data_IF_846806998205
#
_entry.id   IF_846806998205
#
_cell.length_a   1.000
_cell.length_b   1.000
_cell.length_c   1.000
_cell.angle_alpha   90.00
_cell.angle_beta   90.00
_cell.angle_gamma   90.00
#
_symmetry.space_group_name_H-M   'P 1'
#
loop_
_entity.id
_entity.type
_entity.pdbx_description
1 polymer ?
#
# COMPACT_ATOMS: atom_id res chain seq x y z
N UNK A 1 2.34 -24.65 25.55
CA UNK A 1 1.71 -24.68 24.08
C UNK A 1 0.50 -24.66 23.60
N UNK A 2 -0.36 -23.69 23.45
CA UNK A 2 -1.90 -23.71 23.36
C UNK A 2 -1.92 -23.59 21.66
N UNK A 3 -2.07 -25.07 21.03
CA UNK A 3 -2.48 -24.73 20.01
C UNK A 3 -3.63 -24.15 19.18
N UNK A 4 -3.51 -23.17 18.53
CA UNK A 4 -4.61 -22.27 18.33
C UNK A 4 -5.23 -23.26 17.21
N UNK A 5 -6.52 -23.49 17.63
CA UNK A 5 -7.18 -24.45 16.65
C UNK A 5 -7.41 -23.71 15.84
N UNK A 6 -7.22 -24.12 14.17
CA UNK A 6 -7.76 -23.77 12.92
C UNK A 6 -9.14 -22.95 12.84
N UNK A 7 -9.79 -22.08 13.33
CA UNK A 7 -11.19 -21.68 13.50
C UNK A 7 -11.38 -22.03 11.74
N UNK A 8 -12.62 -22.90 12.27
CA UNK A 8 -12.99 -24.05 11.16
C UNK A 8 -14.21 -22.47 10.67
N UNK A 9 -13.94 -22.18 9.12
CA UNK A 9 -14.64 -20.75 8.36
C UNK A 9 -15.94 -20.75 9.37
N UNK A 10 -16.83 -19.93 9.66
CA UNK A 10 -17.68 -19.45 10.78
C UNK A 10 -18.88 -19.60 9.22
N UNK A 11 -19.35 -20.64 9.29
CA UNK A 11 -20.81 -21.21 8.27
C UNK A 11 -21.62 -19.88 8.05
N UNK A 12 -21.49 -19.29 9.18
CA UNK A 12 -22.84 -18.21 9.12
C UNK A 12 -21.80 -16.42 8.28
N UNK A 13 -20.57 -16.86 8.23
CA UNK A 13 -20.14 -15.22 7.43
C UNK A 13 -20.61 -15.00 5.80
N UNK A 14 -20.75 -16.40 5.23
CA UNK A 14 -21.03 -16.31 4.23
C UNK A 14 -22.82 -15.89 4.00
N UNK A 15 -24.16 -16.07 5.02
CA UNK A 15 -25.16 -15.58 5.23
C UNK A 15 -24.96 -14.54 4.82
N UNK A 16 -23.94 -13.58 5.91
CA UNK A 16 -24.31 -12.20 6.55
C UNK A 16 -23.78 -11.39 4.94
N UNK A 17 -22.71 -12.34 4.31
CA UNK A 17 -22.69 -11.15 3.31
C UNK A 17 -23.65 -11.15 2.39
N UNK A 18 -24.37 -12.39 2.06
CA UNK A 18 -25.66 -12.53 0.93
C UNK A 18 -26.81 -11.54 1.86
N UNK A 19 -27.01 -11.55 2.99
CA UNK A 19 -27.69 -10.69 3.36
C UNK A 19 -27.70 -8.96 3.51
N UNK A 20 -26.14 -8.68 3.59
CA UNK A 20 -25.87 -7.14 3.41
C UNK A 20 -25.62 -6.94 1.85
N UNK A 21 -25.05 -7.38 1.53
CA UNK A 21 -23.79 -7.12 0.29
C UNK A 21 -24.63 -7.49 -1.03
N UNK A 22 -25.05 -8.46 -0.65
CA UNK A 22 -25.72 -8.83 -2.36
C UNK A 22 -26.85 -9.52 -1.79
N UNK A 23 -27.89 -8.51 -1.30
CA UNK A 23 -29.47 -8.98 -1.17
C UNK A 23 -30.10 -8.84 -2.64
N UNK A 24 -30.86 -9.69 -2.45
CA UNK A 24 -31.44 -9.93 -3.86
C UNK A 24 -31.23 -10.64 -5.02
N UNK A 25 -29.87 -10.80 -4.57
CA UNK A 25 -29.43 -11.75 -5.72
C UNK A 25 -29.74 -13.13 -5.11
N UNK A 26 -29.85 -14.31 -6.56
CA UNK A 26 -30.17 -15.67 -6.34
C UNK A 26 -28.47 -16.33 -6.13
N UNK A 27 -28.69 -16.74 -4.49
CA UNK A 27 -27.53 -17.47 -3.95
C UNK A 27 -27.05 -18.95 -4.57
N UNK A 28 -28.42 -19.93 -5.63
CA UNK A 28 -28.18 -20.70 -6.18
C UNK A 28 -27.50 -20.45 -7.63
N UNK A 29 -27.06 -19.45 -7.87
CA UNK A 29 -26.71 -18.77 -9.09
C UNK A 29 -25.28 -19.14 -9.33
N UNK A 30 -24.53 -19.32 -10.44
CA UNK A 30 -22.80 -19.84 -9.83
C UNK A 30 -22.10 -18.27 -10.18
N UNK A 31 -23.13 -17.43 -10.98
CA UNK A 31 -22.00 -15.97 -11.47
C UNK A 31 -21.99 -15.23 -10.15
N UNK A 32 -23.28 -15.28 -9.02
CA UNK A 32 -22.89 -14.85 -7.80
C UNK A 32 -22.40 -15.58 -6.63
N UNK A 33 -21.99 -16.54 -7.25
CA UNK A 33 -20.80 -17.18 -6.06
C UNK A 33 -19.50 -17.16 -6.45
N UNK A 34 -19.26 -16.76 -7.45
CA UNK A 34 -18.12 -16.30 -8.38
C UNK A 34 -17.80 -14.72 -7.87
N UNK A 35 -18.65 -13.94 -7.38
CA UNK A 35 -18.83 -12.80 -7.25
C UNK A 35 -18.42 -12.66 -5.51
N UNK A 36 -19.11 -13.25 -4.53
CA UNK A 36 -19.11 -13.61 -3.29
C UNK A 36 -17.40 -14.00 -2.77
N UNK A 37 -16.93 -15.06 -3.84
CA UNK A 37 -15.59 -15.36 -3.82
C UNK A 37 -14.45 -14.51 -3.87
N UNK A 38 -15.22 -13.50 -4.64
CA UNK A 38 -13.55 -12.40 -5.40
C UNK A 38 -14.12 -11.28 -4.00
N UNK A 39 -15.45 -11.15 -3.90
CA UNK A 39 -15.43 -10.02 -2.04
C UNK A 39 -14.73 -10.62 -1.45
N UNK A 40 -14.87 -12.22 -0.98
CA UNK A 40 -14.27 -12.00 0.05
C UNK A 40 -12.57 -12.29 0.24
N UNK A 41 -12.09 -12.49 -1.17
CA UNK A 41 -10.78 -12.69 -1.63
C UNK A 41 -10.62 -10.81 -1.43
N UNK A 42 -11.08 -10.09 -1.79
CA UNK A 42 -10.65 -8.44 -1.80
C UNK A 42 -10.73 -8.22 -0.05
N UNK A 43 -11.75 -8.62 0.75
CA UNK A 43 -11.45 -8.26 2.42
C UNK A 43 -10.52 -9.13 3.02
N UNK A 44 -9.63 -9.89 1.87
CA UNK A 44 -9.03 -10.90 3.05
C UNK A 44 -7.30 -10.38 3.20
N UNK A 45 -7.36 -9.76 1.57
CA UNK A 45 -6.14 -8.98 1.45
C UNK A 45 -6.69 -7.35 1.67
N UNK A 46 -5.83 -6.45 2.74
CA UNK A 46 -6.15 -5.15 3.13
C UNK A 46 -5.48 -4.75 2.17
N UNK A 47 -6.65 -4.05 1.29
CA UNK A 47 -6.38 -3.16 -0.10
C UNK A 47 -5.93 -1.70 0.54
N UNK A 48 -4.38 -1.43 0.12
CA UNK A 48 -4.03 -0.19 -0.24
C UNK A 48 -4.75 0.71 0.36
N UNK A 49 -4.56 0.55 1.70
CA UNK A 49 -5.29 2.59 2.68
C UNK A 49 -4.22 3.34 2.67
N UNK A 50 -4.22 4.30 2.78
CA UNK A 50 -3.38 5.20 2.83
C UNK A 50 -2.42 5.68 4.31
N UNK A 51 -3.68 4.92 4.99
CA UNK A 51 -3.00 4.66 6.24
C UNK A 51 -1.54 3.27 6.45
N UNK A 52 -1.77 2.57 5.52
CA UNK A 52 -0.92 1.45 5.47
C UNK A 52 0.53 1.73 4.91
N UNK A 53 0.08 3.44 3.87
CA UNK A 53 1.31 3.84 3.19
C UNK A 53 2.36 4.64 4.01
N UNK A 54 1.24 5.28 5.30
CA UNK A 54 2.23 5.81 6.25
C UNK A 54 2.81 5.32 6.85
N UNK A 55 1.78 4.19 7.27
CA UNK A 55 3.11 2.88 8.59
C UNK A 55 4.04 2.11 7.76
N UNK A 56 4.00 2.23 6.27
CA UNK A 56 5.08 2.12 6.08
C UNK A 56 6.06 2.98 5.57
N UNK A 57 5.99 3.97 5.70
CA UNK A 57 6.96 5.07 5.77
C UNK A 57 7.84 5.26 6.89
N UNK A 58 6.98 5.37 8.39
CA UNK A 58 7.94 5.09 9.64
C UNK A 58 8.67 3.81 9.85
N UNK A 59 7.69 2.75 8.94
CA UNK A 59 8.69 1.77 9.45
C UNK A 59 10.04 1.80 8.08
N UNK A 60 9.85 2.01 7.48
CA UNK A 60 11.02 2.75 6.55
C UNK A 60 11.77 3.50 7.14
N UNK A 61 11.36 4.76 7.77
CA UNK A 61 12.65 5.69 8.29
C UNK A 61 13.27 4.46 9.51
N UNK A 62 12.68 3.73 10.81
CA UNK A 62 13.11 3.21 11.77
C UNK A 62 14.19 2.22 10.92
N UNK A 63 13.44 1.25 10.05
CA UNK A 63 14.59 0.40 9.13
C UNK A 63 15.59 0.86 8.80
N UNK A 64 15.76 2.22 8.24
CA UNK A 64 16.79 2.65 7.51
C UNK A 64 17.93 3.37 8.95
N UNK A 65 16.95 3.69 10.13
CA UNK A 65 17.89 3.99 11.27
C UNK A 65 18.56 2.88 12.11
N UNK A 66 17.28 1.84 12.03
CA UNK A 66 18.45 0.13 12.63
C UNK A 66 19.48 -0.13 11.66
N UNK A 67 19.70 0.06 10.18
CA UNK A 67 20.60 -0.40 9.55
C UNK A 67 21.55 -0.14 9.48
N UNK A 68 22.46 -0.80 11.11
CA UNK A 68 23.86 -0.71 11.35
C UNK A 68 25.13 -0.95 10.04
N UNK A 69 26.05 -0.12 10.34
CA UNK A 69 27.28 -0.16 9.25
C UNK A 69 27.10 0.21 7.92
N UNK A 70 28.09 0.01 7.27
CA UNK A 70 28.30 0.81 5.64
C UNK A 70 27.21 0.56 4.70
N UNK A 71 26.23 -0.35 5.14
CA UNK A 71 24.66 0.23 4.17
C UNK A 71 24.17 1.31 4.77
N UNK A 72 24.23 2.17 5.45
CA UNK A 72 23.40 3.42 5.62
C UNK A 72 24.08 4.09 4.98
N UNK A 73 25.40 4.83 4.78
CA UNK A 73 26.32 5.02 3.97
C UNK A 73 26.04 5.51 2.62
N UNK A 74 26.02 4.14 2.51
CA UNK A 74 25.24 3.84 0.48
C UNK A 74 23.87 4.67 0.55
N UNK A 75 22.98 4.08 1.31
CA UNK A 75 21.54 4.76 1.44
C UNK A 75 21.18 6.12 1.65
N UNK A 76 22.37 6.76 2.46
CA UNK A 76 22.62 8.28 2.90
C UNK A 76 23.23 8.92 0.89
N UNK A 77 23.89 8.31 0.94
CA UNK A 77 24.53 8.72 -1.04
C UNK A 77 23.38 8.81 -1.79
N UNK A 78 22.43 8.30 -1.78
CA UNK A 78 21.58 7.47 -3.12
C UNK A 78 20.26 8.68 -2.65
N UNK A 79 19.97 8.98 -1.37
CA UNK A 79 19.03 9.86 -1.30
C UNK A 79 19.89 11.40 -1.15
N UNK A 80 21.08 11.41 -1.14
CA UNK A 80 22.15 12.66 -1.23
C UNK A 80 21.86 13.24 -2.65
N UNK A 81 22.24 12.47 -3.63
CA UNK A 81 22.52 12.18 -5.36
C UNK A 81 20.95 12.49 -5.93
N UNK A 82 19.64 11.92 -5.49
CA UNK A 82 18.23 12.18 -5.81
C UNK A 82 17.36 13.54 -5.22
N UNK A 83 18.35 13.96 -4.00
CA UNK A 83 17.94 15.65 -3.53
C UNK A 83 18.83 16.77 -4.57
N UNK A 84 20.12 15.84 -5.02
CA UNK A 84 21.09 17.18 -5.81
C UNK A 84 20.40 17.04 -7.15
N UNK A 85 20.34 15.95 -7.44
CA UNK A 85 19.49 15.56 -8.96
C UNK A 85 18.03 16.61 -8.78
N UNK A 86 17.11 16.81 -8.20
CA UNK A 86 15.69 17.38 -8.05
C UNK A 86 16.43 18.89 -7.93
N UNK A 87 17.16 19.21 -7.56
CA UNK A 87 17.78 20.79 -7.01
C UNK A 87 18.18 21.16 -8.47
N UNK A 88 19.39 20.40 -9.11
CA UNK A 88 19.57 20.71 -10.48
C UNK A 88 19.18 20.76 -11.62
N UNK A 89 17.54 19.89 -11.38
CA UNK A 89 16.59 20.65 -12.53
C UNK A 89 15.73 21.39 -12.03
N UNK A 90 14.76 21.60 -10.81
CA UNK A 90 14.71 22.90 -10.10
C UNK A 90 15.19 24.19 -10.76
N UNK A 91 16.36 23.82 -10.51
CA UNK A 91 17.64 25.01 -10.85
C UNK A 91 18.04 25.24 -12.08
N UNK A 92 17.50 24.80 -13.42
CA UNK A 92 17.74 24.61 -14.31
C UNK A 92 16.50 25.08 -15.34
N UNK A 93 15.13 24.87 -14.76
CA UNK A 93 13.66 25.40 -15.04
C UNK A 93 13.71 26.73 -14.57
N UNK A 94 14.03 27.12 -13.18
CA UNK A 94 14.32 28.29 -12.79
C UNK A 94 14.78 29.42 -13.92
N UNK A 95 16.29 28.97 -14.10
CA UNK A 95 17.31 29.78 -14.83
C UNK A 95 16.38 30.39 -16.21
N UNK A 96 15.99 29.06 -16.74
CA UNK A 96 15.68 28.89 -17.85
C UNK A 96 14.22 30.21 -17.62
N UNK A 97 13.50 30.39 -17.21
CA UNK A 97 12.48 31.35 -16.77
C UNK A 97 12.71 32.31 -16.23
N UNK A 98 13.86 32.62 -15.20
CA UNK A 98 14.53 34.21 -14.98
C UNK A 98 15.20 34.52 -17.05
N UNK A 99 15.63 33.58 -17.40
CA UNK A 99 16.61 34.24 -19.01
C UNK A 99 15.47 34.72 -19.66
N UNK A 100 14.19 33.97 -19.59
CA UNK A 100 12.90 34.42 -20.52
C UNK A 100 12.58 35.72 -20.33
N UNK A 101 12.62 36.14 -18.88
CA UNK A 101 11.66 37.11 -18.67
C UNK A 101 12.60 38.28 -18.53
N UNK A 102 14.09 38.11 -18.56
CA UNK A 102 14.73 39.20 -18.53
C UNK A 102 15.63 39.57 -19.60
N UNK A 103 15.29 38.43 -20.93
CA UNK A 103 15.64 38.53 -21.78
C UNK A 103 14.47 39.45 -22.84
#
# INVERSE_FOLDING_TARGET
>A
MAVLEPEAPDPGRGSRLFDDELLGLDPAEPEVQAFAAHLDRMRREPSFTVEASLTGVGDFADAANRAEGGRRWLAVLVVVLLLAGVVYVASTILTAVVAIVAG
#
